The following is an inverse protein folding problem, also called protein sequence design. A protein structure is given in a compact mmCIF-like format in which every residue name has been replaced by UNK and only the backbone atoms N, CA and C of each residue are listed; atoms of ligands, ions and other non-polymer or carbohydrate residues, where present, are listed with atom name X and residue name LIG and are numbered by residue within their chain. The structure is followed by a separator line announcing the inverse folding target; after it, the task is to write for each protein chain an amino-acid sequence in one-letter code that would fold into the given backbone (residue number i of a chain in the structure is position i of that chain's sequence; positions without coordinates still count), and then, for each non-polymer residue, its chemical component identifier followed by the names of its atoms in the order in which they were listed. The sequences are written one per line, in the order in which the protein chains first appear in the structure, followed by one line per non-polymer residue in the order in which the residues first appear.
data_IF_843298376099
#
_entry.id   IF_843298376099
#
_cell.length_a   1.000
_cell.length_b   1.000
_cell.length_c   1.000
_cell.angle_alpha   90.00
_cell.angle_beta   90.00
_cell.angle_gamma   90.00
#
_symmetry.space_group_name_H-M   'P 1'
#
loop_
_entity.id
_entity.type
_entity.pdbx_description
1 polymer ?
#
# COMPACT_ATOMS: atom_id res chain seq x y z
N UNK A 1 3.69 9.63 -11.22
CA UNK A 1 3.72 8.39 -11.71
C UNK A 1 4.44 8.56 -13.35
N UNK A 2 3.51 8.95 -14.24
CA UNK A 2 4.63 8.74 -15.80
C UNK A 2 5.20 9.29 -16.19
N UNK A 3 5.57 11.03 -15.09
CA UNK A 3 7.25 11.35 -15.02
C UNK A 3 8.38 10.08 -15.16
N UNK A 4 7.93 10.09 -13.54
CA UNK A 4 8.91 9.01 -13.27
C UNK A 4 8.91 7.90 -14.32
N UNK A 5 8.33 7.05 -15.10
CA UNK A 5 8.36 5.88 -15.96
C UNK A 5 9.12 6.83 -17.52
N UNK A 6 8.59 7.96 -17.85
CA UNK A 6 9.46 8.54 -18.94
C UNK A 6 11.01 8.79 -18.78
N UNK A 7 11.54 8.76 -17.52
CA UNK A 7 12.50 9.33 -17.01
C UNK A 7 13.33 7.89 -16.91
N UNK A 8 12.72 6.73 -16.37
CA UNK A 8 13.33 5.24 -15.79
C UNK A 8 12.83 4.04 -16.90
N UNK A 9 11.95 4.72 -17.33
CA UNK A 9 11.74 3.51 -18.57
C UNK A 9 10.80 2.10 -17.82
N UNK A 10 10.43 2.17 -16.50
CA UNK A 10 10.04 1.97 -15.80
C UNK A 10 8.89 2.64 -14.56
N UNK A 11 7.79 1.32 -14.15
CA UNK A 11 6.80 1.84 -13.16
C UNK A 11 8.24 1.85 -11.30
N UNK A 12 8.34 2.95 -10.59
CA UNK A 12 8.64 2.37 -9.54
C UNK A 12 8.17 1.61 -8.57
N UNK A 13 8.95 0.46 -8.10
CA UNK A 13 8.62 -0.50 -6.90
C UNK A 13 7.55 -0.19 -6.22
N UNK A 14 6.85 -0.63 -5.82
CA UNK A 14 6.05 -0.47 -4.43
C UNK A 14 7.00 -0.17 -3.28
N UNK A 15 7.66 -1.21 -3.04
CA UNK A 15 8.35 -0.89 -1.98
C UNK A 15 10.12 -1.19 -2.41
N UNK A 16 10.86 -0.40 -2.53
CA UNK A 16 12.79 -1.03 -2.71
C UNK A 16 12.81 -1.55 -1.77
N UNK A 17 13.35 -3.19 -2.18
CA UNK A 17 14.03 -3.92 -1.57
C UNK A 17 15.12 -4.81 -2.48
N UNK A 18 16.37 -5.54 -1.86
CA UNK A 18 17.04 -6.16 -2.43
C UNK A 18 17.61 -7.20 -1.73
N UNK A 19 17.78 -8.28 -2.31
CA UNK A 19 18.39 -9.34 -1.40
C UNK A 19 19.82 -9.13 -0.91
N UNK A 20 20.17 -9.57 0.42
CA UNK A 20 19.80 -10.44 0.81
C UNK A 20 18.20 -10.37 2.01
N UNK A 21 17.50 -9.26 1.65
CA UNK A 21 16.20 -9.29 2.56
C UNK A 21 16.25 -9.30 3.52
N UNK A 22 17.22 -8.62 4.37
CA UNK A 22 16.77 -7.74 6.50
C UNK A 22 15.90 -6.62 6.18
N UNK A 23 15.56 -6.37 7.33
CA UNK A 23 14.65 -5.51 7.46
C UNK A 23 15.70 -4.08 7.08
N UNK A 24 16.65 -4.02 6.87
CA UNK A 24 17.51 -2.96 6.41
C UNK A 24 17.61 -2.71 5.14
N UNK A 25 16.94 -3.35 4.80
CA UNK A 25 17.23 -3.64 2.89
C UNK A 25 15.63 -2.71 2.36
N UNK A 26 14.75 -2.85 3.18
CA UNK A 26 13.66 -2.03 2.47
C UNK A 26 13.87 -0.28 2.64
N UNK A 27 13.75 0.59 1.69
CA UNK A 27 14.81 2.05 1.66
C UNK A 27 13.77 2.72 1.62
N UNK A 28 13.09 2.57 0.41
CA UNK A 28 11.87 3.58 0.24
C UNK A 28 11.05 2.79 -0.67
N UNK A 29 9.89 3.47 -0.09
CA UNK A 29 8.35 3.00 -1.16
C UNK A 29 8.25 3.96 -2.15
N UNK A 30 7.28 3.33 -3.15
CA UNK A 30 6.96 4.24 -4.80
C UNK A 30 6.63 5.84 -4.35
N UNK A 31 6.38 6.11 -3.10
CA UNK A 31 5.94 7.34 -2.81
C UNK A 31 6.71 8.06 -2.82
N UNK A 32 7.87 7.56 -1.61
CA UNK A 32 9.40 8.29 -1.67
C UNK A 32 10.47 8.52 -2.97
N UNK A 33 10.56 7.96 -3.89
CA UNK A 33 10.61 7.43 -5.34
C UNK A 33 10.29 8.41 -6.17
N UNK A 34 9.07 8.75 -6.08
CA UNK A 34 8.37 9.47 -6.99
C UNK A 34 8.25 10.95 -6.11
N UNK A 35 8.54 11.41 -5.20
CA UNK A 35 8.68 13.08 -4.50
C UNK A 35 9.22 13.83 -5.64
N UNK A 36 10.82 13.61 -6.41
CA UNK A 36 11.09 14.22 -7.04
C UNK A 36 9.78 15.05 -8.04
N UNK A 37 9.31 14.03 -8.66
CA UNK A 37 7.96 14.08 -9.48
C UNK A 37 6.94 14.53 -9.33
N UNK A 38 6.57 15.14 -7.89
CA UNK A 38 5.61 15.75 -7.37
C UNK A 38 6.11 17.37 -6.51
N UNK A 39 6.97 17.54 -7.18
CA UNK A 39 7.44 19.05 -6.91
C UNK A 39 7.86 19.02 -5.25
N UNK A 40 8.30 17.85 -4.78
CA UNK A 40 9.13 17.68 -3.51
C UNK A 40 10.36 17.59 -3.37
N UNK A 41 11.12 18.21 -4.37
CA UNK A 41 12.87 17.81 -4.90
C UNK A 41 13.27 18.35 -2.89
N UNK A 42 13.07 19.22 -3.13
CA UNK A 42 13.34 19.30 -1.05
C UNK A 42 13.13 18.60 -0.35
N UNK A 43 12.12 17.68 -0.10
CA UNK A 43 11.90 16.74 0.42
C UNK A 43 13.13 15.11 0.09
N UNK A 44 12.82 15.42 -0.94
CA UNK A 44 13.72 13.98 -1.77
C UNK A 44 15.49 14.17 -1.14
N UNK A 45 15.37 15.47 -1.46
CA UNK A 45 16.82 15.92 -0.91
C UNK A 45 17.60 15.29 0.15
N UNK A 46 16.69 15.19 1.02
CA UNK A 46 16.88 15.29 2.65
C UNK A 46 16.10 13.52 3.31
N UNK A 47 15.96 12.81 2.17
CA UNK A 47 15.64 11.43 2.22
C UNK A 47 16.99 10.24 1.72
N UNK A 48 17.07 9.80 2.83
CA UNK A 48 18.63 8.79 2.39
C UNK A 48 18.54 7.39 2.13
N UNK A 49 18.12 7.18 0.98
CA UNK A 49 17.90 5.62 -0.07
C UNK A 49 18.77 4.64 0.13
N UNK A 50 19.66 5.13 0.58
CA UNK A 50 20.34 3.87 1.59
C UNK A 50 20.32 3.83 2.42
N UNK A 51 19.42 3.94 3.48
CA UNK A 51 18.97 3.62 4.79
C UNK A 51 17.58 3.36 4.73
N UNK A 52 17.26 2.59 5.46
CA UNK A 52 15.76 2.26 5.79
C UNK A 52 14.94 3.37 6.39
N UNK A 53 13.81 3.09 5.79
CA UNK A 53 13.16 3.81 6.05
C UNK A 53 12.74 4.70 7.59
N UNK A 54 13.11 3.79 8.89
CA UNK A 54 12.52 4.18 9.86
C UNK A 54 13.89 4.98 10.18
N UNK A 55 15.05 4.55 9.88
CA UNK A 55 16.30 5.31 10.15
C UNK A 55 16.37 6.94 9.38
N UNK A 56 15.55 7.38 8.80
CA UNK A 56 15.69 9.07 8.10
C UNK A 56 15.49 9.98 9.20
N UNK A 57 15.95 10.69 9.28
CA UNK A 57 15.62 12.13 10.20
C UNK A 57 14.16 12.12 10.44
N UNK A 58 13.42 12.35 11.85
CA UNK A 58 12.31 12.81 12.48
C UNK A 58 11.85 13.66 11.20
N UNK A 59 12.55 14.91 11.16
CA UNK A 59 11.81 16.17 10.28
C UNK A 59 11.37 15.50 9.01
N UNK A 60 11.90 14.41 8.61
CA UNK A 60 11.48 13.83 6.93
C UNK A 60 10.64 12.46 7.33
N UNK A 61 10.50 12.12 8.24
CA UNK A 61 9.02 11.17 8.59
C UNK A 61 8.16 11.71 9.24
N UNK A 62 8.08 13.35 9.62
CA UNK A 62 6.60 13.84 10.54
C UNK A 62 6.83 14.86 9.63
N UNK A 63 7.29 14.64 7.79
CA UNK A 63 6.71 16.06 7.05
C UNK A 63 5.68 15.26 6.74
N UNK A 64 4.30 16.23 6.89
CA UNK A 64 3.24 16.44 5.86
C UNK A 64 3.24 16.48 4.93
N UNK A 65 2.88 15.87 3.71
CA UNK A 65 3.21 16.08 2.04
C UNK A 65 1.32 16.59 1.41
N UNK A 66 1.06 17.83 1.40
CA UNK A 66 0.17 17.57 1.25
C UNK A 66 -0.66 17.17 0.14
N UNK A 67 -0.19 16.72 -0.92
CA UNK A 67 -0.56 15.81 -2.13
C UNK A 67 -0.93 14.79 -1.61
N UNK A 68 -0.80 14.03 -0.39
CA UNK A 68 -0.78 12.64 -0.28
C UNK A 68 -2.52 12.93 0.82
N UNK A 69 -2.78 14.07 1.06
CA UNK A 69 -3.82 13.97 1.78
C UNK A 69 -4.63 14.35 1.03
N UNK A 70 -5.88 13.32 1.41
CA UNK A 70 -7.43 13.44 1.05
C UNK A 70 -7.92 14.45 1.53
N UNK A 71 -8.54 15.66 1.11
CA UNK A 71 -9.09 16.82 1.65
C UNK A 71 -10.40 16.22 2.38
N UNK A 72 -11.29 15.30 1.94
CA UNK A 72 -12.37 14.51 2.53
C UNK A 72 -12.32 13.56 3.80
N UNK A 73 -10.93 13.55 4.07
CA UNK A 73 -10.32 12.36 5.22
C UNK A 73 -10.02 13.79 5.93
N UNK A 74 -10.48 13.85 7.38
CA UNK A 74 -10.47 14.67 8.47
C UNK A 74 -9.37 14.43 9.10
N UNK A 75 -8.65 13.58 9.09
CA UNK A 75 -7.58 12.68 9.73
C UNK A 75 -6.22 13.22 9.39
N UNK A 76 -5.85 14.22 10.28
CA UNK A 76 -3.96 14.45 9.61
C UNK A 76 -3.14 13.86 10.67
N UNK A 77 -2.95 12.54 10.23
CA UNK A 77 -2.13 11.74 11.35
C UNK A 77 -1.28 11.40 11.59
N UNK A 78 -0.53 11.12 12.25
CA UNK A 78 1.14 10.19 12.74
C UNK A 78 0.64 9.02 13.17
N UNK A 79 0.99 8.14 12.45
CA UNK A 79 1.13 6.70 13.25
C UNK A 79 2.41 6.49 13.97
N UNK A 80 2.32 6.53 15.18
CA UNK A 80 3.08 6.56 16.44
C UNK A 80 3.37 4.99 17.16
N UNK A 81 1.83 5.03 17.22
CA UNK A 81 2.15 2.97 18.19
C UNK A 81 2.48 1.96 17.56
N UNK A 82 2.79 1.79 16.33
CA UNK A 82 3.12 0.52 15.86
C UNK A 82 4.64 0.46 16.12
N UNK A 83 5.24 1.42 15.65
CA UNK A 83 6.99 1.62 15.52
C UNK A 83 7.76 1.37 17.16
N UNK A 84 7.09 1.62 18.24
CA UNK A 84 7.66 0.85 19.59
C UNK A 84 7.25 -0.10 19.73
N UNK A 85 6.83 -1.05 19.54
CA UNK A 85 6.90 -2.32 19.23
C UNK A 85 8.06 -3.01 18.19
N UNK A 86 8.67 -2.55 17.78
CA UNK A 86 9.88 -2.58 16.78
C UNK A 86 10.86 -1.95 17.62
N UNK A 87 11.15 -1.52 18.20
CA UNK A 87 12.18 -1.25 19.00
C UNK A 87 12.50 0.36 18.51
N UNK A 88 11.39 1.22 17.83
CA UNK A 88 11.66 2.28 17.51
C UNK A 88 11.38 3.73 18.59
N UNK A 89 12.53 4.52 18.78
CA UNK A 89 12.26 5.40 19.77
C UNK A 89 10.55 6.01 19.79
N UNK A 90 10.42 5.60 21.22
CA UNK A 90 9.08 6.60 22.08
C UNK A 90 8.84 8.16 21.36
N UNK A 91 7.66 7.78 20.60
CA UNK A 91 7.27 9.58 20.41
C UNK A 91 7.82 9.63 18.98
N UNK A 92 8.24 8.60 18.00
CA UNK A 92 8.64 8.85 16.78
C UNK A 92 7.15 8.69 15.87
N UNK A 93 6.81 9.95 15.33
CA UNK A 93 5.52 9.72 14.60
C UNK A 93 6.04 9.59 12.81
N UNK A 94 5.17 9.52 12.48
CA UNK A 94 5.11 9.08 10.83
C UNK A 94 4.00 9.81 9.79
N UNK A 95 4.24 10.83 9.31
CA UNK A 95 3.25 11.70 8.69
C UNK A 95 2.60 10.47 7.49
N UNK A 96 1.65 10.57 7.12
CA UNK A 96 0.62 9.51 6.48
C UNK A 96 0.32 10.02 5.49
N UNK A 97 0.02 9.03 3.97
CA UNK A 97 -0.84 9.05 3.10
C UNK A 97 -2.14 8.34 3.22
N UNK A 98 -3.39 9.03 2.40
CA UNK A 98 -4.62 8.57 2.17
C UNK A 98 -4.52 7.98 0.88
N UNK A 99 -3.56 8.03 -0.37
CA UNK A 99 -3.54 7.03 -1.30
C UNK A 99 -2.33 5.74 -1.28
N UNK A 100 -2.89 4.85 -1.53
CA UNK A 100 -1.90 3.59 -1.69
C UNK A 100 -2.18 2.94 -2.94
N UNK A 101 -0.92 2.46 -3.80
CA UNK A 101 -0.55 2.11 -4.40
C UNK A 101 -1.25 0.27 -4.75
N UNK A 102 -1.67 0.00 -6.11
CA UNK A 102 -2.49 -1.34 -6.19
C UNK A 102 -1.29 -2.68 -6.38
N UNK A 103 -1.40 -3.22 -5.57
CA UNK A 103 -0.69 -5.12 -5.76
C UNK A 103 -1.54 -5.75 -6.47
N UNK A 104 -2.56 -5.66 -6.68
CA UNK A 104 -3.23 -6.34 -7.31
C UNK A 104 -4.62 -7.32 -6.35
N UNK A 105 -4.85 -8.06 -6.83
CA UNK A 105 -5.91 -8.68 -6.57
C UNK A 105 -6.03 -10.08 -5.17
N UNK A 106 -4.09 -10.29 -5.01
CA UNK A 106 -3.99 -10.32 -4.01
C UNK A 106 -3.25 -9.81 -2.61
N UNK A 107 -3.03 -10.08 -1.58
CA UNK A 107 -2.13 -9.40 -0.45
C UNK A 107 -1.67 -10.45 -0.44
N UNK A 108 0.28 -10.17 -0.37
CA UNK A 108 1.12 -11.35 -0.05
C UNK A 108 2.16 -10.48 0.30
N UNK A 109 2.73 -10.17 1.65
CA UNK A 109 3.50 -9.75 1.84
C UNK A 109 5.19 -10.05 2.16
N UNK A 110 5.24 -11.23 1.04
CA UNK A 110 6.57 -11.78 1.28
C UNK A 110 7.21 -10.98 -0.07
N UNK A 111 8.52 -11.16 -0.58
CA UNK A 111 9.00 -10.11 -1.51
C UNK A 111 9.41 -12.03 -2.46
N UNK A 112 9.95 -12.67 -2.15
CA UNK A 112 10.11 -14.34 -2.42
C UNK A 112 8.83 -14.79 -3.28
N UNK A 113 7.70 -14.12 -2.89
CA UNK A 113 6.61 -15.26 -3.24
C UNK A 113 6.21 -14.79 -4.96
N UNK A 114 6.47 -15.46 -5.87
CA UNK A 114 6.02 -14.91 -7.02
C UNK A 114 4.85 -15.46 -7.72
N UNK A 115 3.82 -14.53 -7.54
CA UNK A 115 2.43 -14.53 -7.79
C UNK A 115 2.29 -14.33 -9.43
N UNK A 116 1.62 -15.64 -9.38
CA UNK A 116 0.93 -15.75 -11.18
C UNK A 116 0.58 -13.71 -11.57
N UNK A 117 1.86 -13.54 -13.13
CA UNK A 117 1.19 -12.60 -13.46
C UNK A 117 -0.44 -12.30 -13.19
N UNK A 118 -1.19 -13.07 -13.03
CA UNK A 118 -2.72 -12.77 -13.67
C UNK A 118 -3.63 -12.40 -12.05
N UNK A 119 -2.73 -12.24 -10.70
CA UNK A 119 -3.34 -11.67 -9.87
C UNK A 119 -2.43 -10.26 -9.20
N UNK A 120 -1.46 -9.87 -9.54
CA UNK A 120 -0.41 -9.14 -9.24
C UNK A 120 -0.88 -7.66 -10.10
N UNK A 121 -0.91 -6.69 -9.49
CA UNK A 121 -0.50 -5.67 -9.86
C UNK A 121 0.16 -4.61 -10.42
N UNK A 122 0.36 -3.43 -10.50
CA UNK A 122 1.21 -2.43 -11.30
C UNK A 122 2.54 -2.69 -9.90
N UNK A 123 2.24 -2.24 -8.97
CA UNK A 123 3.29 -1.89 -7.92
C UNK A 123 3.67 -3.40 -7.02
N UNK A 124 5.00 -3.83 -6.75
CA UNK A 124 5.02 -5.33 -5.81
C UNK A 124 6.57 -4.75 -5.07
N UNK A 125 6.93 -5.85 -4.25
CA UNK A 125 8.23 -5.43 -3.37
C UNK A 125 9.17 -5.91 -3.98
N UNK A 126 10.41 -5.25 -4.36
CA UNK A 126 11.56 -5.29 -5.20
C UNK A 126 11.12 -5.53 -6.36
N UNK A 127 10.57 -5.24 -7.28
CA UNK A 127 9.95 -5.56 -8.16
C UNK A 127 9.58 -3.95 -9.27
N UNK A 128 9.73 -4.13 -10.08
CA UNK A 128 9.41 -2.71 -11.36
C UNK A 128 8.76 -3.45 -12.74
N UNK A 129 7.73 -2.67 -12.86
CA UNK A 129 7.36 -3.08 -14.09
C UNK A 129 7.34 -2.06 -15.17
N UNK A 130 7.37 -2.53 -16.43
CA UNK A 130 6.97 -1.34 -17.81
C UNK A 130 5.91 -1.18 -17.81
N UNK A 131 5.32 -0.28 -18.24
CA UNK A 131 4.12 -0.32 -19.01
C UNK A 131 3.68 -1.13 -19.94
N UNK A 132 4.44 -1.60 -20.68
CA UNK A 132 3.91 -2.48 -21.70
C UNK A 132 3.54 -4.00 -21.12
N UNK A 133 4.16 -4.06 -20.13
CA UNK A 133 4.31 -5.38 -19.10
C UNK A 133 2.64 -5.28 -18.86
N UNK A 134 2.05 -4.26 -18.61
CA UNK A 134 0.31 -4.27 -18.41
C UNK A 134 -0.24 -4.52 -19.45
N UNK A 135 -0.73 -6.07 -19.49
CA UNK A 135 -1.38 -6.75 -21.16
C UNK A 135 -3.09 -6.63 -20.98
N UNK A 136 -3.50 -6.23 -20.17
CA UNK A 136 -5.19 -6.00 -19.65
C UNK A 136 -5.27 -4.34 -19.92
N UNK A 137 -4.33 -3.81 -19.62
CA UNK A 137 -4.79 -2.05 -20.74
C UNK A 137 -4.39 -1.47 -19.33
N UNK A 138 -3.74 -0.16 -20.01
CA UNK A 138 -3.57 0.85 -18.69
C UNK A 138 -4.80 1.42 -18.50
N UNK A 139 -5.58 1.62 -19.36
CA UNK A 139 -6.57 2.55 -18.72
C UNK A 139 -7.87 1.09 -18.54
N UNK A 140 -7.66 0.53 -18.06
CA UNK A 140 -8.36 -0.70 -17.14
C UNK A 140 -7.74 -1.07 -16.06
N UNK A 141 -6.19 -0.68 -15.65
CA UNK A 141 -5.39 -1.25 -14.59
C UNK A 141 -5.04 -0.06 -13.15
N UNK A 142 -5.38 -0.10 -12.31
CA UNK A 142 -5.45 0.94 -11.52
C UNK A 142 -4.24 0.48 -10.41
N UNK A 143 -3.54 1.57 -10.74
CA UNK A 143 -2.16 1.97 -10.23
C UNK A 143 -2.17 2.55 -8.67
N UNK A 144 -3.10 3.51 -8.19
CA UNK A 144 -3.52 3.73 -6.94
C UNK A 144 -4.98 4.06 -6.88
N UNK A 145 -5.22 3.99 -5.70
CA UNK A 145 -6.58 4.19 -4.91
C UNK A 145 -6.84 4.68 -3.66
N UNK A 146 -7.48 5.13 -3.13
CA UNK A 146 -7.75 6.05 -1.79
C UNK A 146 -7.46 4.76 -0.78
N UNK A 147 -6.74 5.20 0.14
CA UNK A 147 -6.71 4.64 1.63
C UNK A 147 -6.52 5.47 2.78
N UNK A 148 -8.10 5.57 2.90
CA UNK A 148 -8.14 6.68 4.12
C UNK A 148 -8.14 6.06 5.37
N UNK A 149 -7.54 6.72 6.59
CA UNK A 149 -6.76 5.77 7.89
C UNK A 149 -7.84 6.47 9.13
N UNK A 150 -7.40 6.56 9.92
CA UNK A 150 -7.46 6.83 11.59
C UNK A 150 -8.94 6.55 11.85
N UNK A 151 -9.70 7.25 13.32
CA UNK A 151 -10.84 6.30 14.08
C UNK A 151 -12.10 5.82 13.18
N UNK A 152 -12.08 6.34 11.77
CA UNK A 152 -13.02 5.79 11.19
C UNK A 152 -12.96 4.67 10.48
N UNK A 153 -11.67 4.22 10.91
CA UNK A 153 -11.16 2.57 10.30
C UNK A 153 -10.28 2.01 11.18
N UNK A 154 -10.93 1.24 11.95
CA UNK A 154 -10.30 0.57 12.96
C UNK A 154 -10.10 -0.65 12.20
N UNK A 155 -9.14 -0.98 13.02
CA UNK A 155 -8.57 -2.52 12.71
C UNK A 155 -9.51 -3.70 13.27
N UNK A 156 -9.37 -5.13 12.49
CA UNK A 156 -9.47 -6.33 13.21
C UNK A 156 -8.82 -7.52 12.20
N UNK A 157 -9.00 -8.19 13.50
CA UNK A 157 -7.51 -9.69 13.01
C UNK A 157 -7.61 -10.70 12.53
N UNK A 158 -8.95 -10.75 11.62
CA UNK A 158 -9.68 -12.15 10.64
C UNK A 158 -10.20 -11.46 9.05
N UNK A 159 -9.64 -11.91 8.30
CA UNK A 159 -10.07 -12.14 7.43
C UNK A 159 -11.13 -12.32 6.93
N UNK A 160 -12.22 -11.88 6.63
CA UNK A 160 -13.84 -11.19 6.57
C UNK A 160 -14.20 -10.36 7.84
N UNK A 161 -13.31 -10.09 8.91
CA UNK A 161 -13.47 -9.71 10.14
C UNK A 161 -15.00 -8.20 9.93
N UNK A 162 -15.66 -8.20 10.73
CA UNK A 162 -16.74 -7.07 10.81
C UNK A 162 -16.44 -6.18 12.02
N UNK A 163 -16.03 -6.77 13.54
CA UNK A 163 -15.91 -6.26 14.49
C UNK A 163 -14.47 -5.88 14.81
N UNK A 164 -14.57 -4.19 15.12
CA UNK A 164 -13.23 -3.81 15.19
C UNK A 164 -12.77 -4.53 16.60
N UNK A 165 -11.57 -4.52 16.49
CA UNK A 165 -10.73 -5.14 17.82
C UNK A 165 -10.77 -3.47 18.82
N UNK A 166 -11.35 -3.69 20.06
CA UNK A 166 -11.17 -2.59 21.12
C UNK A 166 -9.79 -2.00 21.41
N UNK A 167 -8.64 -2.89 21.55
CA UNK A 167 -7.54 -2.51 21.63
C UNK A 167 -6.67 -2.38 20.84
N UNK A 168 -7.08 -2.79 19.40
CA UNK A 168 -6.50 -2.40 18.15
C UNK A 168 -6.26 -1.05 17.80
N UNK A 169 -5.22 -1.06 16.63
CA UNK A 169 -4.91 0.86 16.12
C UNK A 169 -6.04 0.73 15.23
N UNK A 170 -6.05 2.29 14.38
CA UNK A 170 -6.70 2.15 13.24
C UNK A 170 -5.62 2.14 12.64
N UNK A 171 -6.50 1.80 11.02
CA UNK A 171 -5.51 2.05 9.93
C UNK A 171 -5.02 3.54 9.40
N UNK A 172 -3.58 2.95 8.95
CA UNK A 172 -3.24 4.10 8.74
C UNK A 172 -1.45 3.90 7.61
N UNK A 173 -1.29 4.53 6.54
CA UNK A 173 -0.11 4.42 6.16
C UNK A 173 0.61 5.28 6.27
N UNK A 174 2.15 5.37 6.60
CA UNK A 174 3.39 6.19 6.53
C UNK A 174 3.26 6.63 5.18
N UNK A 175 3.70 7.77 4.70
CA UNK A 175 4.01 8.04 3.33
C UNK A 175 5.20 7.19 2.65
N UNK A 176 6.18 7.00 3.27
CA UNK A 176 7.33 6.65 3.35
C UNK A 176 8.05 5.26 3.39
N UNK A 177 6.37 4.26 4.05
CA UNK A 177 6.88 3.30 5.02
C UNK A 177 6.94 2.44 3.31
N UNK A 178 7.77 1.08 2.87
CA UNK A 178 7.96 0.29 2.54
C UNK A 178 7.58 -1.23 3.27
N UNK A 179 7.20 -2.52 2.64
CA UNK A 179 6.46 -3.06 3.54
C UNK A 179 8.09 -4.37 3.65
N UNK A 180 7.89 -4.74 4.57
CA UNK A 180 9.23 -5.75 4.92
C UNK A 180 9.49 -7.25 4.30
N UNK A 181 10.21 -7.64 4.15
CA UNK A 181 9.72 -9.07 3.61
C UNK A 181 9.73 -10.17 4.98
N UNK A 182 8.51 -10.60 4.37
CA UNK A 182 7.68 -12.06 5.41
C UNK A 182 8.86 -12.62 6.22
N UNK A 183 9.82 -13.20 6.17
CA UNK A 183 10.49 -13.43 6.94
C UNK A 183 11.88 -13.15 7.86
N UNK A 184 11.76 -11.78 7.89
CA UNK A 184 12.10 -11.19 8.40
C UNK A 184 11.35 -10.15 9.16
N UNK A 185 9.53 -10.26 9.49
CA UNK A 185 8.50 -9.29 9.92
C UNK A 185 8.85 -9.89 11.86
N UNK A 186 9.10 -8.44 12.66
CA UNK A 186 9.02 -8.67 13.89
C UNK A 186 7.28 -8.53 14.44
N UNK A 187 7.08 -10.01 15.23
CA UNK A 187 6.26 -10.79 15.21
C UNK A 187 4.81 -9.65 15.87
N UNK A 188 4.95 -8.71 15.40
CA UNK A 188 4.11 -7.53 15.93
C UNK A 188 3.65 -6.21 14.97
N UNK A 189 4.66 -6.49 13.90
CA UNK A 189 4.65 -5.13 12.86
C UNK A 189 2.91 -5.15 12.51
N UNK A 190 2.28 -4.29 12.66
CA UNK A 190 0.63 -3.36 12.10
C UNK A 190 1.62 -2.61 10.60
N UNK A 191 1.32 -3.56 9.72
CA UNK A 191 2.12 -3.09 9.04
C UNK A 191 1.37 -2.02 7.97
N UNK A 192 2.51 -1.25 7.48
CA UNK A 192 2.53 0.39 7.07
C UNK A 192 3.21 0.22 5.61
N UNK A 193 2.61 -0.65 5.10
CA UNK A 193 2.37 -1.17 3.57
C UNK A 193 1.65 0.48 2.82
N UNK A 194 2.26 0.83 1.74
CA UNK A 194 1.29 1.96 1.23
C UNK A 194 0.96 1.38 -0.47
N UNK A 195 0.18 -0.08 -0.07
CA UNK A 195 -0.48 -0.43 -0.71
C UNK A 195 -1.73 -1.44 -0.55
N UNK A 196 -2.61 -1.18 -1.59
CA UNK A 196 -3.87 -1.38 -1.40
C UNK A 196 -3.93 -3.02 -2.55
N UNK A 197 -5.01 -3.43 -2.19
CA UNK A 197 -5.65 -4.51 -2.65
C UNK A 197 -6.83 -5.07 -2.90
N UNK A 198 -7.12 -5.39 -3.82
CA UNK A 198 -8.89 -6.04 -4.44
C UNK A 198 -9.42 -7.12 -3.45
N UNK A 199 -8.44 -7.54 -2.82
CA UNK A 199 -9.11 -8.59 -2.16
C UNK A 199 -10.08 -8.73 -1.22
N UNK A 200 -10.65 -7.62 -0.55
CA UNK A 200 -11.48 -7.60 0.14
C UNK A 200 -12.47 -6.68 -0.40
N UNK A 201 -13.46 -6.19 -0.20
CA UNK A 201 -14.46 -4.99 -0.56
C UNK A 201 -13.85 -3.67 -0.33
N UNK A 202 -14.26 -2.60 -1.29
CA UNK A 202 -13.93 -1.02 -0.75
C UNK A 202 -14.87 -1.05 0.10
N UNK A 203 -14.19 0.04 1.30
CA UNK A 203 -15.24 0.46 2.21
C UNK A 203 -15.69 -0.25 3.40
N UNK A 204 -15.04 -1.73 3.06
CA UNK A 204 -15.17 -2.56 4.13
C UNK A 204 -14.68 -2.63 5.89
N UNK A 205 -15.63 -1.58 6.54
CA UNK A 205 -15.34 -2.18 7.97
C UNK A 205 -15.69 -3.37 8.96
N UNK A 206 -14.60 -3.76 10.40
CA UNK A 206 -13.47 -2.74 10.13
C UNK A 206 -12.15 -3.76 9.41
N UNK A 207 -11.35 -2.62 9.14
CA UNK A 207 -9.88 -3.25 8.13
C UNK A 207 -9.09 -4.09 8.78
N UNK A 208 -9.16 -5.57 7.60
CA UNK A 208 -8.56 -6.81 8.20
C UNK A 208 -7.26 -6.31 8.08
N UNK A 209 -6.63 -6.72 9.40
CA UNK A 209 -5.29 -7.00 9.59
C UNK A 209 -4.31 -8.29 9.89
N UNK A 210 -4.36 -9.09 9.33
CA UNK A 210 -3.79 -10.25 10.56
C UNK A 210 -2.72 -10.35 10.67
N UNK A 211 -1.67 -9.41 10.15
CA UNK A 211 -0.28 -9.42 10.50
C UNK A 211 0.18 -9.05 12.26
N UNK A 212 -1.27 -8.71 13.06
CA UNK A 212 -1.25 -8.58 14.45
C UNK A 212 -0.73 -10.04 15.36
N UNK A 213 -1.35 -11.16 13.89
CA UNK A 213 -0.88 -12.22 15.12
C UNK A 213 0.42 -13.15 14.29
N UNK A 214 1.09 -13.49 15.12
CA UNK A 214 2.72 -13.84 14.81
C UNK A 214 2.67 -14.89 13.73
N UNK A 215 1.69 -15.96 13.76
CA UNK A 215 1.42 -17.11 13.14
C UNK A 215 1.42 -16.78 11.74
N UNK A 216 0.72 -15.89 11.24
CA UNK A 216 0.38 -15.16 9.99
C UNK A 216 1.10 -14.42 9.35
N UNK A 217 2.38 -13.61 10.48
CA UNK A 217 3.46 -12.72 9.84
C UNK A 217 4.43 -13.65 8.66
N UNK A 218 4.60 -14.60 8.85
CA UNK A 218 5.31 -15.57 8.33
C UNK A 218 5.08 -16.24 7.32
N UNK A 219 3.38 -15.80 7.09
CA UNK A 219 3.11 -16.72 5.82
C UNK A 219 3.20 -16.00 4.44
N UNK A 220 3.40 -16.67 3.11
CA UNK A 220 3.71 -15.93 2.31
C UNK A 220 2.89 -16.60 1.33
N UNK A 221 1.45 -17.33 1.44
CA UNK A 221 0.53 -17.63 0.66
C UNK A 221 -0.46 -16.15 0.27
N UNK A 222 -1.18 -16.38 -0.83
CA UNK A 222 -1.96 -15.36 -0.96
C UNK A 222 -2.75 -15.30 0.25
N UNK A 223 -3.61 -14.30 0.06
CA UNK A 223 -5.27 -13.69 1.17
C UNK A 223 -6.10 -15.07 0.98
N UNK A 224 -6.01 -15.17 -0.74
CA UNK A 224 -7.15 -16.15 -0.59
C UNK A 224 -6.82 -17.90 -0.56
N UNK A 225 -5.47 -17.75 -0.67
CA UNK A 225 -5.10 -19.20 0.15
C UNK A 225 -5.04 -19.22 1.15
N UNK A 226 -5.28 -18.14 2.33
CA UNK A 226 -5.69 -18.54 3.70
C UNK A 226 -3.89 -17.41 4.30
N UNK A 227 -2.94 -16.87 3.24
CA UNK A 227 -2.40 -16.20 3.87
C UNK A 227 -2.63 -15.08 4.63
N UNK A 228 -1.78 -14.05 5.07
CA UNK A 228 -1.40 -12.88 5.45
C UNK A 228 -2.45 -11.73 4.72
N UNK A 229 -3.25 -11.03 5.42
CA UNK A 229 -3.47 -9.41 4.87
C UNK A 229 -3.42 -8.61 5.97
N UNK A 230 -3.26 -7.62 5.40
CA UNK A 230 -2.85 -5.95 6.32
C UNK A 230 -3.24 -4.93 5.68
N UNK A 231 -4.40 -4.71 6.33
CA UNK A 231 -4.93 -3.22 6.00
C UNK A 231 -4.84 -2.53 4.67
N UNK A 232 -4.95 -3.43 3.76
CA UNK A 232 -4.75 -3.09 2.69
C UNK A 232 -6.17 -2.82 1.87
N UNK A 233 -7.03 -3.26 2.06
CA UNK A 233 -8.64 -3.10 1.34
C UNK A 233 -8.20 -1.50 0.95
N UNK A 234 -8.76 -1.05 -0.32
CA UNK A 234 -9.05 0.82 -0.56
C UNK A 234 -10.01 1.16 0.04
N UNK A 235 -9.98 2.59 0.30
CA UNK A 235 -11.05 3.22 1.44
C UNK A 235 -10.58 4.23 1.25
N UNK A 236 -12.40 5.08 1.09
CA UNK A 236 -12.34 6.39 1.24
C UNK A 236 -13.85 7.13 2.43
N UNK A 237 -13.05 8.41 2.39
CA UNK A 237 -14.30 9.05 3.07
C UNK A 237 -15.55 9.91 2.43
N UNK A 238 -15.22 9.44 1.03
CA UNK A 238 -16.01 10.07 -0.06
C UNK A 238 -17.00 9.14 -0.09
N UNK A 239 -18.41 9.70 0.22
CA UNK A 239 -19.97 9.06 -0.01
C UNK A 239 -20.34 8.27 -0.76
N UNK A 240 -20.26 6.25 -0.73
CA UNK A 240 -20.67 6.09 -1.81
C UNK A 240 -19.40 4.86 -2.30
N UNK A 241 -17.97 5.20 -2.19
CA UNK A 241 -17.04 4.95 -2.93
C UNK A 241 -15.81 5.34 -2.78
N UNK A 242 -15.22 5.58 -3.71
CA UNK A 242 -13.68 5.77 -3.67
C UNK A 242 -13.00 6.41 -5.04
N UNK A 243 -11.91 6.95 -5.07
CA UNK A 243 -11.04 7.48 -6.23
C UNK A 243 -10.01 6.69 -6.53
N UNK A 244 -10.29 6.66 -8.22
CA UNK A 244 -8.55 5.54 -8.27
C UNK A 244 -8.06 6.07 -9.60
N UNK A 245 -6.87 6.33 -9.92
CA UNK A 245 -5.67 6.49 -10.41
C UNK A 245 -5.23 5.03 -11.51
N UNK A 246 -5.73 5.21 -12.61
CA UNK A 246 -5.10 3.90 -13.69
C UNK A 246 -3.74 4.07 -14.06
N UNK A 247 -3.34 3.31 -14.98
CA UNK A 247 -1.71 3.29 -15.07
C UNK A 247 -1.68 4.59 -16.31
N UNK A 248 -2.62 4.49 -17.17
CA UNK A 248 -2.71 6.07 -17.98
C UNK A 248 -2.70 7.25 -17.72
N UNK A 249 -2.85 7.23 -16.14
CA UNK A 249 -3.42 8.19 -15.73
C UNK A 249 -4.72 9.19 -15.47
N UNK A 250 -5.44 8.02 -15.97
CA UNK A 250 -7.02 8.76 -15.95
C UNK A 250 -7.48 8.24 -14.22
N UNK A 251 -8.27 9.08 -14.24
CA UNK A 251 -8.99 8.81 -12.68
C UNK A 251 -10.76 8.75 -12.66
N UNK A 252 -10.58 7.46 -11.96
CA UNK A 252 -12.04 6.97 -11.92
C UNK A 252 -12.76 6.85 -11.03
N UNK A 253 -14.10 7.73 -10.22
CA UNK A 253 -14.93 6.98 -9.25
C UNK A 253 -15.31 6.06 -9.60
N UNK A 254 -15.34 4.64 -8.23
CA UNK A 254 -15.83 3.70 -8.37
C UNK A 254 -16.88 3.61 -7.17
N UNK A 255 -17.92 2.70 -7.09
CA UNK A 255 -18.69 2.57 -6.24
C UNK A 255 -18.71 1.79 -5.28
N UNK A 256 -18.56 1.66 -4.03
CA UNK A 256 -18.63 0.24 -2.96
C UNK A 256 -19.78 -0.44 -3.53
N UNK A 257 -20.60 -0.57 -4.23
CA UNK A 257 -20.89 -1.81 -4.54
C UNK A 257 -20.69 -2.35 -5.94
N UNK A 258 -19.39 -2.11 -6.46
CA UNK A 258 -19.01 -2.98 -7.56
C UNK A 258 -18.70 -4.08 -7.39
N UNK A 259 -18.96 -4.75 -8.70
CA UNK A 259 -18.91 -6.56 -8.59
C UNK A 259 -17.94 -7.36 -8.54
N UNK A 260 -17.38 -7.88 -7.25
CA UNK A 260 -16.17 -8.28 -6.93
C UNK A 260 -15.16 -8.90 -8.30
N UNK A 261 -15.58 -9.72 -8.65
CA UNK A 261 -14.82 -10.70 -9.87
C UNK A 261 -14.48 -9.00 -10.89
N UNK A 262 -14.89 -8.11 -11.06
CA UNK A 262 -14.77 -7.32 -12.04
C UNK A 262 -13.65 -5.69 -11.42
N UNK A 263 -13.61 -5.89 -10.16
CA UNK A 263 -13.31 -4.61 -8.89
C UNK A 263 -11.62 -5.86 -8.78
N UNK A 264 -11.76 -6.67 -8.86
CA UNK A 264 -10.43 -7.83 -8.65
C UNK A 264 -9.79 -7.56 -10.33
N UNK A 265 -10.28 -7.77 -11.25
CA UNK A 265 -9.78 -7.79 -12.27
C UNK A 265 -9.02 -6.37 -13.00
N UNK A 266 -9.79 -5.32 -12.15
CA UNK A 266 -9.46 -3.81 -12.34
C UNK A 266 -8.16 -3.46 -11.67
N UNK A 267 -7.78 -4.51 -10.96
CA UNK A 267 -6.67 -4.38 -10.41
C UNK A 267 -5.23 -4.71 -10.82
N UNK A 268 -5.48 -6.35 -11.33
CA UNK A 268 -4.48 -6.96 -12.34
C UNK A 268 -3.89 -6.32 -13.47
N UNK A 269 -2.47 -6.68 -13.38
CA UNK A 269 -2.15 -6.22 -14.89
C UNK A 269 -1.78 -6.94 -16.17
N UNK A 270 -2.29 -8.31 -15.68
CA UNK A 270 -2.30 -9.42 -17.01
C UNK A 270 -3.30 -10.84 -16.60
N UNK A 271 -4.22 -10.66 -15.85
CA UNK A 271 -5.51 -11.33 -15.79
C UNK A 271 -5.92 -12.03 -16.87
N UNK A 272 -5.82 -11.14 -18.13
CA UNK A 272 -6.57 -11.81 -19.05
C UNK A 272 -7.81 -11.43 -19.08
N UNK A 273 -8.18 -10.82 -18.02
CA UNK A 273 -10.10 -10.91 -18.28
C UNK A 273 -10.11 -9.59 -19.43
N UNK A 274 -11.35 -9.69 -19.94
CA UNK A 274 -12.06 -8.85 -20.99
C UNK A 274 -13.01 -7.91 -19.91
N UNK A 275 -12.64 -6.69 -19.39
CA UNK A 275 -12.94 -5.64 -18.62
C UNK A 275 -13.20 -4.46 -19.53
N UNK A 276 -15.32 -4.55 -19.69
CA UNK A 276 -15.16 -2.92 -20.11
C UNK A 276 -15.46 -2.38 -19.22
N UNK A 277 -14.67 -0.89 -19.05
CA UNK A 277 -14.94 0.20 -18.29
C UNK A 277 -16.56 0.53 -18.10
N UNK A 278 -17.10 1.01 -17.17
CA UNK A 278 -18.22 1.43 -16.48
C UNK A 278 -18.26 2.64 -17.33
#
# INVERSE_FOLDING_TARGET
MLNYESTHKRLPPGAQARPPYGPSDVKASATTLMLPYFEEGALSSRYDVSQPYWLQPHAVLEMPVPIFTCPSNGFQSYSNEVFSIVGLPSGLQFATSDYIYSRGATDAWCITFRYPKAVVGPFTIGMDYRLKDITDGQSHTIAMGEGAGGERWPVCQKVGCTTADPAGPDASYPWMAGNLPGDQMLPNYVGTSTFGCTMEAMNKRAVTNTLIVAASATNCDSSEAGGSHNVSNFRSDHPGGAQFLCCDGSVHYLTEGIEMAFYRALSTMAGGEVVQAP
#
